data_IF_943592183342
#
_entry.id   IF_943592183342
#
_cell.length_a   1.000
_cell.length_b   1.000
_cell.length_c   1.000
_cell.angle_alpha   90.00
_cell.angle_beta   90.00
_cell.angle_gamma   90.00
#
_symmetry.space_group_name_H-M   'P 1'
#
loop_
_entity.id
_entity.type
_entity.pdbx_description
1 polymer ?
#
# COMPACT_ATOMS: atom_id res chain seq x y z
N UNK A 1 4.69 -16.30 23.70
CA UNK A 1 4.04 -15.77 24.90
C UNK A 1 3.28 -14.66 24.54
N UNK A 2 3.60 -13.95 23.88
CA UNK A 2 2.38 -12.40 23.01
C UNK A 2 0.85 -13.17 22.67
N UNK A 3 0.84 -14.39 22.12
CA UNK A 3 -0.46 -14.60 22.25
C UNK A 3 -1.58 -14.73 22.85
N UNK A 4 -0.94 -15.32 23.82
CA UNK A 4 -1.91 -15.57 25.91
C UNK A 4 -2.08 -13.94 26.23
N UNK A 5 -1.03 -12.78 26.20
CA UNK A 5 -1.08 -11.69 26.72
C UNK A 5 -2.18 -11.36 26.42
N UNK A 6 -2.57 -11.21 24.51
CA UNK A 6 -3.44 -11.02 23.20
C UNK A 6 -4.91 -11.49 23.88
N UNK A 7 -4.80 -12.59 24.39
CA UNK A 7 -6.17 -13.37 24.28
C UNK A 7 -6.93 -13.05 25.79
N UNK A 8 -6.13 -12.62 26.96
CA UNK A 8 -6.24 -12.45 28.11
C UNK A 8 -6.70 -10.82 28.15
N UNK A 9 -5.98 -9.77 27.08
CA UNK A 9 -6.77 -8.62 26.87
C UNK A 9 -7.81 -8.25 26.10
N UNK A 10 -7.90 -9.10 25.09
CA UNK A 10 -9.05 -9.55 24.40
C UNK A 10 -10.71 -9.86 25.46
N UNK A 11 -10.36 -10.79 25.98
CA UNK A 11 -11.48 -10.93 26.92
C UNK A 11 -11.84 -10.34 27.85
N UNK A 12 -10.60 -9.06 28.40
CA UNK A 12 -11.43 -8.73 29.53
C UNK A 12 -11.90 -7.31 29.14
N UNK A 13 -11.83 -6.95 27.60
CA UNK A 13 -12.22 -5.91 26.58
C UNK A 13 -13.53 -5.82 26.19
N UNK A 14 -13.67 -7.42 25.89
CA UNK A 14 -15.00 -8.10 25.28
C UNK A 14 -15.82 -8.28 26.62
N UNK A 15 -15.64 -8.66 28.14
CA UNK A 15 -16.20 -8.53 29.58
C UNK A 15 -17.03 -7.33 29.62
N UNK A 16 -16.27 -6.14 29.72
CA UNK A 16 -16.61 -4.69 29.54
C UNK A 16 -17.88 -4.10 28.24
N UNK A 17 -17.80 -5.03 27.27
CA UNK A 17 -18.86 -4.89 26.38
C UNK A 17 -20.32 -5.33 26.32
N UNK A 18 -20.31 -6.62 27.34
CA UNK A 18 -21.25 -7.57 27.57
C UNK A 18 -22.40 -6.47 28.69
N UNK A 19 -21.97 -5.38 29.32
CA UNK A 19 -23.02 -4.76 30.19
C UNK A 19 -23.31 -3.64 29.43
N UNK A 20 -23.48 -3.49 28.10
CA UNK A 20 -23.74 -2.39 27.26
C UNK A 20 -25.19 -3.29 26.39
N UNK A 21 -26.37 -2.42 26.82
CA UNK A 21 -27.25 -3.02 25.96
C UNK A 21 -26.77 -2.07 24.61
N UNK A 22 -26.30 -2.83 23.80
CA UNK A 22 -25.73 -2.62 21.99
C UNK A 22 -27.29 -3.01 21.34
N UNK A 23 -27.72 -1.37 20.80
CA UNK A 23 -28.69 -2.58 19.70
C UNK A 23 -27.67 -3.03 18.85
N UNK A 24 -28.78 -3.63 17.74
CA UNK A 24 -28.50 -4.31 16.65
C UNK A 24 -27.46 -3.31 15.70
N UNK A 25 -27.81 -2.14 15.99
CA UNK A 25 -27.50 -1.13 14.61
C UNK A 25 -26.24 -0.77 14.79
N UNK A 26 -25.57 -0.82 16.39
CA UNK A 26 -24.32 -0.31 16.82
C UNK A 26 -23.46 -1.75 16.83
N UNK A 27 -23.96 -2.70 17.01
CA UNK A 27 -23.21 -4.36 16.73
C UNK A 27 -22.69 -3.98 15.41
N UNK A 28 -23.23 -3.87 14.35
CA UNK A 28 -23.06 -4.12 12.81
C UNK A 28 -21.90 -3.16 12.76
N UNK A 29 -21.87 -1.73 12.93
CA UNK A 29 -20.80 -0.67 12.75
C UNK A 29 -20.09 -1.15 13.52
N UNK A 30 -19.73 -1.89 15.03
CA UNK A 30 -18.22 -2.43 15.32
C UNK A 30 -17.87 -3.41 14.82
N UNK A 31 -18.55 -3.84 14.16
CA UNK A 31 -18.19 -5.34 13.13
C UNK A 31 -17.47 -4.77 12.22
N UNK A 32 -17.95 -3.94 11.18
CA UNK A 32 -17.36 -3.47 10.01
C UNK A 32 -16.09 -2.40 10.90
N UNK A 33 -15.78 -1.81 12.10
CA UNK A 33 -14.63 -1.27 11.78
C UNK A 33 -13.24 -2.41 12.15
N UNK A 34 -13.50 -3.48 12.81
CA UNK A 34 -13.10 -4.45 12.96
C UNK A 34 -12.65 -5.58 11.80
N UNK A 35 -13.40 -5.15 10.92
CA UNK A 35 -13.16 -6.10 9.68
C UNK A 35 -12.65 -4.88 8.62
N UNK A 36 -12.05 -3.91 8.20
CA UNK A 36 -11.59 -2.58 8.41
C UNK A 36 -10.03 -3.05 9.01
N UNK A 37 -9.95 -2.94 10.32
CA UNK A 37 -8.81 -2.88 10.90
C UNK A 37 -7.95 -4.37 10.48
N UNK A 38 -8.66 -5.56 10.34
CA UNK A 38 -7.99 -6.49 9.84
C UNK A 38 -7.70 -6.84 8.53
N UNK A 39 -8.36 -6.30 7.53
CA UNK A 39 -8.08 -5.78 6.37
C UNK A 39 -6.66 -4.96 6.26
N UNK A 40 -6.36 -3.72 7.16
CA UNK A 40 -5.48 -3.08 6.83
C UNK A 40 -4.20 -3.96 7.59
N UNK A 41 -3.98 -4.55 8.66
CA UNK A 41 -3.29 -5.61 8.89
C UNK A 41 -2.70 -6.72 7.63
N UNK A 42 -3.76 -7.05 7.00
CA UNK A 42 -3.49 -8.01 6.00
C UNK A 42 -2.46 -7.00 4.79
N UNK A 43 -3.22 -5.97 4.21
CA UNK A 43 -2.68 -4.99 3.29
C UNK A 43 -1.16 -4.79 3.93
N UNK A 44 -1.08 -4.34 4.95
CA UNK A 44 0.46 -3.52 5.57
C UNK A 44 1.17 -4.72 5.48
N UNK A 45 0.63 -6.35 6.27
CA UNK A 45 1.72 -7.36 5.99
C UNK A 45 1.95 -7.39 4.73
N UNK A 46 1.42 -7.55 3.70
CA UNK A 46 1.51 -8.00 2.52
C UNK A 46 2.52 -7.17 1.71
N UNK A 47 2.47 -5.73 1.76
CA UNK A 47 3.59 -4.11 1.37
C UNK A 47 4.82 -4.41 1.99
N UNK A 48 4.90 -5.27 3.67
CA UNK A 48 6.06 -5.40 4.17
C UNK A 48 6.97 -6.24 3.38
N UNK A 49 6.41 -7.82 3.62
CA UNK A 49 6.50 -8.84 3.53
C UNK A 49 7.22 -9.41 2.08
N UNK A 50 6.11 -8.91 0.94
CA UNK A 50 6.07 -9.30 0.01
C UNK A 50 6.49 -7.54 -1.46
N UNK A 51 7.59 -8.26 -2.35
CA UNK A 51 8.05 -7.14 -3.23
C UNK A 51 6.05 -6.74 -4.00
N UNK A 52 6.17 -5.51 -3.67
CA UNK A 52 4.48 -4.89 -4.16
C UNK A 52 4.28 -4.69 -5.67
N UNK A 53 5.87 -4.62 -6.25
CA UNK A 53 5.76 -4.64 -7.79
C UNK A 53 6.67 -5.27 -8.56
N UNK A 54 6.44 -5.96 -10.05
CA UNK A 54 7.55 -6.55 -10.76
C UNK A 54 8.10 -5.68 -11.52
N UNK A 55 9.17 -5.07 -11.16
CA UNK A 55 9.79 -4.37 -12.71
C UNK A 55 10.80 -5.24 -13.53
N UNK A 56 10.97 -5.05 -15.09
CA UNK A 56 11.07 -5.71 -15.54
C UNK A 56 12.25 -4.59 -16.53
N UNK A 57 13.44 -4.73 -16.95
CA UNK A 57 14.68 -4.02 -17.58
C UNK A 57 15.26 -4.90 -18.62
N UNK A 58 15.39 -4.06 -19.81
CA UNK A 58 16.15 -5.34 -20.75
C UNK A 58 17.59 -5.70 -20.59
N UNK A 59 18.03 -4.80 -19.59
CA UNK A 59 19.98 -4.86 -19.44
C UNK A 59 19.64 -4.92 -18.05
N UNK A 60 20.09 -5.98 -17.46
CA UNK A 60 20.24 -6.23 -16.16
C UNK A 60 21.93 -6.09 -15.73
N UNK A 61 22.22 -4.90 -14.58
CA UNK A 61 23.86 -4.80 -14.64
C UNK A 61 24.15 -6.40 -13.87
N UNK A 62 25.28 -6.86 -13.74
CA UNK A 62 25.27 -8.30 -12.96
C UNK A 62 25.41 -7.62 -11.23
N UNK A 63 24.57 -8.12 -11.01
CA UNK A 63 24.43 -8.43 -9.65
C UNK A 63 23.20 -9.14 -9.04
N UNK A 64 23.00 -10.04 -8.44
CA UNK A 64 21.90 -10.45 -7.67
C UNK A 64 20.77 -9.79 -6.95
N UNK A 65 21.03 -8.64 -6.69
CA UNK A 65 20.40 -7.76 -5.53
C UNK A 65 19.69 -6.77 -6.54
N UNK A 66 19.94 -6.32 -7.94
CA UNK A 66 19.44 -5.55 -8.75
C UNK A 66 18.01 -5.57 -8.75
N UNK A 67 17.76 -6.58 -9.03
CA UNK A 67 15.93 -6.97 -8.61
C UNK A 67 14.97 -5.94 -7.72
N UNK A 68 15.58 -6.07 -6.61
CA UNK A 68 14.83 -5.82 -5.03
C UNK A 68 15.15 -4.00 -5.31
N UNK A 69 16.25 -3.79 -5.48
CA UNK A 69 16.51 -2.16 -5.62
C UNK A 69 15.52 -1.66 -6.74
N UNK A 70 15.41 -2.34 -8.05
CA UNK A 70 14.57 -1.61 -9.00
C UNK A 70 12.99 -1.65 -8.73
N UNK A 71 12.94 -2.96 -7.77
CA UNK A 71 11.47 -2.90 -7.39
C UNK A 71 10.86 -1.82 -6.66
N UNK A 72 12.08 -1.70 -5.86
CA UNK A 72 12.13 -0.83 -4.50
C UNK A 72 11.96 0.58 -5.44
N UNK A 73 12.73 1.28 -6.28
CA UNK A 73 12.51 2.56 -7.02
C UNK A 73 11.64 2.32 -7.54
N UNK A 74 10.36 1.74 -8.42
CA UNK A 74 9.27 1.28 -8.86
C UNK A 74 8.39 2.27 -8.43
N UNK A 75 8.42 1.67 -6.75
CA UNK A 75 7.35 1.68 -6.08
C UNK A 75 7.26 3.07 -5.48
N UNK A 76 8.39 3.33 -4.94
CA UNK A 76 9.03 5.02 -4.47
C UNK A 76 8.68 6.18 -5.31
N UNK A 77 8.81 6.11 -6.50
CA UNK A 77 8.72 6.48 -7.61
C UNK A 77 7.50 6.92 -8.63
N UNK A 78 6.55 5.74 -8.25
CA UNK A 78 5.42 5.49 -8.38
C UNK A 78 5.68 4.98 -10.69
N UNK A 79 4.46 4.84 -11.05
CA UNK A 79 4.26 4.24 -12.70
C UNK A 79 3.14 5.05 -13.22
N UNK A 80 3.80 5.10 -14.62
CA UNK A 80 2.94 6.17 -15.70
C UNK A 80 2.43 4.84 -16.22
N UNK A 81 1.13 4.93 -16.48
CA UNK A 81 0.57 3.40 -17.17
C UNK A 81 0.73 4.05 -19.03
N UNK A 82 0.97 3.14 -19.49
CA UNK A 82 0.86 3.44 -21.14
C UNK A 82 0.18 2.03 -21.84
N UNK A 83 -0.69 2.88 -22.76
CA UNK A 83 -1.48 1.75 -23.52
C UNK A 83 -0.71 1.18 -24.49
N UNK A 84 -0.80 -0.17 -24.56
CA UNK A 84 0.21 -0.73 -25.54
C UNK A 84 0.11 -0.45 -27.45
N UNK A 85 -0.84 0.39 -27.44
CA UNK A 85 -0.97 0.77 -28.92
C UNK A 85 -0.06 2.22 -28.54
N UNK A 86 0.27 2.90 -27.55
CA UNK A 86 0.56 4.26 -27.45
C UNK A 86 2.46 4.24 -27.66
N UNK A 87 3.17 5.05 -28.44
CA UNK A 87 4.75 4.74 -28.19
C UNK A 87 5.16 4.91 -27.25
N UNK A 88 5.96 4.82 -26.87
CA UNK A 88 7.33 5.43 -25.72
C UNK A 88 7.57 6.42 -25.88
N UNK A 89 7.68 7.45 -25.28
CA UNK A 89 8.22 8.82 -25.15
C UNK A 89 9.42 8.91 -25.56
N UNK A 90 9.77 9.91 -26.10
CA UNK A 90 11.21 9.42 -26.90
C UNK A 90 12.07 10.84 -26.26
N UNK A 91 11.52 12.01 -26.12
CA UNK A 91 12.10 13.85 -25.51
C UNK A 91 11.91 13.73 -24.39
N UNK A 92 12.90 14.43 -23.49
CA UNK A 92 12.41 14.72 -21.83
C UNK A 92 11.03 15.48 -21.56
N UNK A 93 10.79 16.11 -22.58
CA UNK A 93 9.37 17.27 -22.19
C UNK A 93 8.36 16.46 -22.60
N UNK A 94 8.07 15.65 -23.23
CA UNK A 94 7.29 14.42 -23.47
C UNK A 94 6.93 13.76 -21.87
N UNK A 95 8.23 13.53 -21.59
CA UNK A 95 8.31 12.97 -20.37
C UNK A 95 7.38 13.28 -19.09
N UNK A 96 8.08 14.92 -18.95
CA UNK A 96 7.69 15.86 -17.86
C UNK A 96 5.81 15.96 -18.02
N UNK A 97 5.29 16.14 -19.26
CA UNK A 97 4.32 16.23 -19.55
C UNK A 97 3.26 15.09 -19.39
N UNK A 98 3.88 13.80 -19.41
CA UNK A 98 2.97 12.30 -19.27
C UNK A 98 3.37 12.34 -17.32
N UNK A 99 4.18 12.53 -16.89
CA UNK A 99 4.63 12.60 -15.69
C UNK A 99 3.10 13.19 -14.38
N UNK A 100 3.09 14.76 -15.16
CA UNK A 100 2.22 15.54 -14.66
C UNK A 100 0.87 14.91 -14.93
N UNK A 101 0.36 14.32 -15.72
CA UNK A 101 -1.02 13.80 -16.13
C UNK A 101 -1.38 12.75 -15.85
N UNK A 102 -0.60 11.64 -15.66
CA UNK A 102 -0.61 10.26 -15.77
C UNK A 102 0.12 9.36 -14.52
N UNK A 103 1.30 10.44 -13.99
CA UNK A 103 1.62 9.50 -12.84
C UNK A 103 0.77 8.83 -11.95
N UNK A 104 0.66 7.88 -11.48
CA UNK A 104 -0.28 7.19 -10.33
C UNK A 104 0.85 6.65 -9.13
N UNK A 105 0.43 7.30 -7.69
CA UNK A 105 1.71 7.56 -6.90
C UNK A 105 0.56 7.10 -5.58
N UNK A 106 0.29 5.83 -5.20
CA UNK A 106 -0.26 5.91 -3.69
C UNK A 106 0.28 6.38 -2.64
N UNK A 107 1.11 7.01 -2.19
CA UNK A 107 1.75 7.89 -1.77
C UNK A 107 1.72 9.33 -2.54
N UNK A 108 0.53 10.17 -1.85
CA UNK A 108 0.25 11.42 -2.48
C UNK A 108 1.89 12.54 -2.21
N UNK A 109 2.63 12.54 -3.11
CA UNK A 109 4.10 13.13 -3.01
C UNK A 109 3.39 14.71 -2.69
N UNK A 110 2.84 15.09 -1.51
CA UNK A 110 2.52 16.96 -1.89
C UNK A 110 4.27 17.43 -2.49
N UNK A 111 3.74 17.43 -3.38
CA UNK A 111 4.44 18.46 -4.75
C UNK A 111 5.30 19.48 -3.86
N UNK A 112 6.23 19.62 -3.44
CA UNK A 112 7.00 20.34 -2.97
C UNK A 112 6.58 22.10 -3.36
N UNK A 113 5.40 23.03 -3.04
CA UNK A 113 5.50 23.78 -3.45
C UNK A 113 7.01 24.80 -2.58
N UNK A 114 7.98 25.12 -3.29
CA UNK A 114 8.62 26.02 -2.67
C UNK A 114 9.98 26.04 -3.30
N UNK A 115 9.75 27.04 -4.29
CA UNK A 115 10.53 27.74 -5.54
C UNK A 115 11.16 27.44 -7.02
#
# INVERSE_FOLDING_TARGET
MVAKDFIDLFSKLSYANRVAIEDFSDQLNLFTVILFLIACIIVSAKQYFLNSISCYIAVKPTGDNYNNYLTDYCWVHGTIPLRASEPMPQTPEMWDEYDKIRRISEFLICEDSST
#
